data_IF_285879357386
#
_entry.id   IF_285879357386
#
_cell.length_a   1.000
_cell.length_b   1.000
_cell.length_c   1.000
_cell.angle_alpha   90.00
_cell.angle_beta   90.00
_cell.angle_gamma   90.00
#
_symmetry.space_group_name_H-M   'P 1'
#
loop_
_entity.id
_entity.type
_entity.pdbx_description
1 polymer ?
#
# COMPACT_ATOMS: atom_id res chain seq x y z
N UNK A 1 9.31 -34.04 -6.92
CA UNK A 1 10.11 -32.73 -5.99
C UNK A 1 9.01 -31.88 -5.39
N UNK A 2 8.79 -32.54 -4.47
CA UNK A 2 7.29 -30.88 -3.57
C UNK A 2 8.07 -30.09 -3.41
N UNK A 3 8.21 -29.09 -3.77
CA UNK A 3 8.37 -27.75 -2.93
C UNK A 3 7.56 -27.55 -1.76
N UNK A 4 8.31 -28.02 -0.39
CA UNK A 4 7.71 -27.02 0.56
C UNK A 4 7.79 -25.59 0.67
N UNK A 5 6.84 -24.86 0.55
CA UNK A 5 6.74 -23.72 0.63
C UNK A 5 6.84 -23.72 2.15
N UNK A 6 8.33 -23.37 2.60
CA UNK A 6 8.92 -23.21 4.09
C UNK A 6 8.20 -21.85 4.38
N UNK A 7 7.41 -21.88 5.09
CA UNK A 7 6.98 -20.05 6.08
C UNK A 7 8.57 -19.56 5.69
N UNK A 8 8.74 -18.05 5.61
CA UNK A 8 9.84 -17.03 5.57
C UNK A 8 9.25 -16.17 6.59
N UNK A 9 9.45 -15.69 7.86
CA UNK A 9 9.43 -14.60 8.41
C UNK A 9 9.79 -13.82 8.27
N UNK A 10 11.07 -12.88 6.95
CA UNK A 10 11.43 -12.14 6.60
C UNK A 10 10.28 -11.63 5.56
N UNK A 11 9.95 -12.40 4.84
CA UNK A 11 9.21 -11.66 3.68
C UNK A 11 8.02 -11.65 4.26
N UNK A 12 7.44 -12.50 5.06
CA UNK A 12 5.89 -11.95 5.71
C UNK A 12 6.21 -10.46 6.57
N UNK A 13 7.07 -10.40 7.38
CA UNK A 13 7.64 -9.08 7.72
C UNK A 13 7.50 -7.78 6.63
N UNK A 14 8.17 -7.81 5.70
CA UNK A 14 8.46 -6.88 4.47
C UNK A 14 6.69 -6.98 4.19
N UNK A 15 5.96 -7.96 3.69
CA UNK A 15 4.96 -8.25 3.08
C UNK A 15 3.79 -7.23 4.31
N UNK A 16 4.15 -7.59 5.47
CA UNK A 16 3.10 -6.57 6.00
C UNK A 16 3.11 -5.40 6.68
N UNK A 17 4.68 -5.01 6.45
CA UNK A 17 5.19 -3.76 6.38
C UNK A 17 4.75 -3.07 5.26
N UNK A 18 4.22 -3.40 3.91
CA UNK A 18 4.06 -2.80 3.08
C UNK A 18 2.70 -2.38 3.20
N UNK A 19 1.64 -3.94 3.63
CA UNK A 19 0.02 -3.72 4.09
C UNK A 19 -0.11 -2.49 4.83
N UNK A 20 0.42 -2.34 5.93
CA UNK A 20 -0.16 -1.44 6.83
C UNK A 20 0.72 -0.08 6.06
N UNK A 21 2.02 -0.22 5.49
CA UNK A 21 1.96 1.49 5.12
C UNK A 21 0.94 1.77 3.75
N UNK A 22 0.92 1.06 2.94
CA UNK A 22 -0.38 1.32 2.12
C UNK A 22 -1.20 1.60 2.63
N UNK A 23 -2.16 1.02 3.79
CA UNK A 23 -3.45 1.48 4.56
C UNK A 23 -3.25 2.46 4.99
N UNK A 24 -1.82 3.23 5.84
CA UNK A 24 -1.91 4.49 6.46
C UNK A 24 -1.86 5.23 4.96
N UNK A 25 -1.72 5.29 4.13
CA UNK A 25 -1.19 6.42 2.94
C UNK A 25 -2.59 6.51 2.02
N UNK A 26 -3.19 5.20 1.82
CA UNK A 26 -4.90 5.65 1.17
C UNK A 26 -5.70 6.61 2.43
N UNK A 27 -5.67 5.75 3.86
CA UNK A 27 -6.36 6.52 4.67
C UNK A 27 -5.84 8.53 4.75
N UNK A 28 -4.74 8.39 4.91
CA UNK A 28 -4.11 10.03 4.86
C UNK A 28 -5.00 10.69 3.75
N UNK A 29 -4.72 10.22 2.27
CA UNK A 29 -5.58 10.62 1.51
C UNK A 29 -6.95 10.71 1.34
N UNK A 30 -7.65 9.63 2.03
CA UNK A 30 -8.80 9.84 2.76
C UNK A 30 -9.03 11.36 3.27
N UNK A 31 -8.81 11.24 4.36
CA UNK A 31 -8.82 12.55 5.39
C UNK A 31 -8.84 13.82 4.68
N UNK A 32 -7.32 14.26 3.33
CA UNK A 32 -7.22 14.90 2.71
C UNK A 32 -8.65 15.36 1.91
N UNK A 33 -9.37 14.77 1.42
CA UNK A 33 -10.81 14.87 0.66
C UNK A 33 -12.03 15.52 1.74
N UNK A 34 -12.02 16.62 1.32
CA UNK A 34 -13.66 17.15 2.00
C UNK A 34 -14.90 16.09 1.69
N UNK A 35 -15.03 15.49 0.64
CA UNK A 35 -16.12 15.07 0.13
C UNK A 35 -15.86 13.56 -0.33
N UNK A 36 -16.73 12.94 -0.86
CA UNK A 36 -16.87 11.26 -1.68
C UNK A 36 -16.58 11.42 -2.80
N UNK A 37 -17.77 12.15 -3.11
CA UNK A 37 -17.26 12.94 -4.69
C UNK A 37 -15.55 13.16 -5.20
N UNK A 38 -15.03 13.83 -4.40
CA UNK A 38 -13.71 14.60 -4.57
C UNK A 38 -12.55 13.39 -4.37
N UNK A 39 -12.90 12.34 -3.74
CA UNK A 39 -12.41 11.75 -2.89
C UNK A 39 -12.25 10.12 -4.48
N UNK A 40 -13.49 10.15 -4.89
CA UNK A 40 -13.44 8.75 -5.98
C UNK A 40 -13.08 9.51 -7.44
N UNK A 41 -12.95 11.14 -7.77
CA UNK A 41 -12.28 11.74 -9.04
C UNK A 41 -10.70 11.48 -8.74
N UNK A 42 -10.11 12.00 -7.34
CA UNK A 42 -8.96 11.67 -7.28
C UNK A 42 -7.98 9.87 -7.06
N UNK A 43 -9.35 8.70 -6.99
CA UNK A 43 -8.71 7.62 -6.41
C UNK A 43 -7.52 7.51 -7.56
N UNK A 44 -8.20 7.33 -8.78
CA UNK A 44 -6.40 7.00 -9.70
C UNK A 44 -5.64 7.77 -9.11
N UNK A 45 -5.00 8.93 -9.05
CA UNK A 45 -4.04 9.66 -9.02
C UNK A 45 -3.47 9.04 -7.56
N UNK A 46 -4.27 9.11 -6.67
CA UNK A 46 -4.09 8.67 -5.45
C UNK A 46 -3.54 7.63 -5.39
N UNK A 47 -4.22 6.30 -5.81
CA UNK A 47 -3.13 4.97 -5.96
C UNK A 47 -1.50 4.74 -6.94
N UNK A 48 -1.82 5.96 -7.55
CA UNK A 48 -0.16 6.29 -8.11
C UNK A 48 0.51 6.60 -7.49
N UNK A 49 0.10 7.52 -6.67
CA UNK A 49 0.98 8.64 -5.49
C UNK A 49 1.15 7.21 -4.52
N UNK A 50 0.59 6.23 -4.11
CA UNK A 50 0.62 5.47 -3.09
C UNK A 50 1.57 4.13 -3.90
N UNK A 51 1.58 3.56 -4.71
CA UNK A 51 2.19 3.13 -5.16
C UNK A 51 3.63 3.75 -5.33
N UNK A 52 3.90 4.56 -5.97
CA UNK A 52 5.17 5.08 -6.00
C UNK A 52 5.85 5.50 -4.66
N UNK A 53 5.00 5.86 -3.97
CA UNK A 53 6.02 6.47 -1.93
C UNK A 53 6.23 4.77 -1.84
N UNK A 54 5.66 3.78 -1.81
CA UNK A 54 5.59 2.51 -1.62
C UNK A 54 7.09 2.23 -2.02
N UNK A 55 7.47 2.14 -3.46
CA UNK A 55 8.79 2.47 -4.13
C UNK A 55 9.55 2.68 -3.47
N UNK A 56 9.73 4.39 -3.29
CA UNK A 56 10.64 5.26 -2.28
C UNK A 56 11.16 4.50 -1.31
N UNK A 57 9.84 3.85 -0.69
CA UNK A 57 10.37 3.58 0.45
C UNK A 57 10.68 1.96 0.48
N UNK A 58 11.23 1.68 -0.64
CA UNK A 58 11.65 0.16 -0.77
C UNK A 58 10.50 -1.29 -0.77
N UNK A 59 8.89 -0.63 0.09
CA UNK A 59 8.16 -1.15 -0.09
C UNK A 59 7.43 -2.09 -1.67
N UNK A 60 7.77 -1.35 -2.49
CA UNK A 60 7.35 -1.57 -3.93
C UNK A 60 6.80 -2.96 -4.48
#
# INVERSE_FOLDING_TARGET
MQHESSFDPRKYLVARERLLRRAALWHAARLACESESQWRAAWPAIGRAVAAQLELEGLG
#
